data_IF_453544168422
#
_entry.id   IF_453544168422
#
_cell.length_a   1.000
_cell.length_b   1.000
_cell.length_c   1.000
_cell.angle_alpha   90.00
_cell.angle_beta   90.00
_cell.angle_gamma   90.00
#
_symmetry.space_group_name_H-M   'P 1'
#
loop_
_entity.id
_entity.type
_entity.pdbx_description
1 polymer ?
#
# COMPACT_ATOMS: atom_id res chain seq x y z
N UNK A 1 7.68 -0.20 11.24
CA UNK A 1 7.38 1.32 11.09
C UNK A 1 6.91 2.18 9.89
N UNK A 2 7.97 1.82 9.10
CA UNK A 2 8.29 2.70 7.60
C UNK A 2 7.13 2.39 6.86
N UNK A 3 5.90 0.60 7.04
CA UNK A 3 5.64 0.31 6.09
C UNK A 3 4.03 0.46 6.79
N UNK A 4 4.26 1.13 7.95
CA UNK A 4 2.16 1.81 8.76
C UNK A 4 3.00 3.31 7.90
N UNK A 5 3.68 3.65 8.50
CA UNK A 5 3.96 5.26 8.37
C UNK A 5 4.12 5.66 6.78
N UNK A 6 4.19 5.16 5.59
CA UNK A 6 3.87 4.95 4.21
C UNK A 6 2.70 4.83 3.83
N UNK A 7 2.32 3.72 4.30
CA UNK A 7 0.45 3.50 4.29
C UNK A 7 -0.19 4.78 4.47
N UNK A 8 0.35 5.12 6.11
CA UNK A 8 -0.66 6.88 6.22
C UNK A 8 -0.50 7.95 5.83
N UNK A 9 0.78 8.13 5.05
CA UNK A 9 1.07 9.07 4.25
C UNK A 9 0.16 8.63 2.59
N UNK A 10 -0.01 7.89 2.31
CA UNK A 10 -1.13 7.29 1.62
C UNK A 10 -1.73 7.39 1.11
N UNK A 11 -2.90 7.22 2.68
CA UNK A 11 -4.47 7.16 2.80
C UNK A 11 -4.50 9.18 2.96
N UNK A 12 -3.68 9.95 3.19
CA UNK A 12 -3.59 11.05 4.01
C UNK A 12 -3.53 12.07 2.21
N UNK A 13 -2.62 11.18 1.31
CA UNK A 13 -2.65 11.79 -0.29
C UNK A 13 -4.30 11.89 -0.71
N UNK A 14 -4.25 10.14 -0.53
CA UNK A 14 -5.69 10.13 -1.41
C UNK A 14 -6.77 10.68 -0.55
N UNK A 15 -6.93 11.35 0.56
CA UNK A 15 -8.21 12.50 1.38
C UNK A 15 -7.89 13.77 0.52
N UNK A 16 -6.73 13.92 0.40
CA UNK A 16 -6.15 15.61 -0.23
C UNK A 16 -6.98 15.78 -1.89
N UNK A 17 -7.24 14.73 -2.41
CA UNK A 17 -7.55 15.01 -3.70
C UNK A 17 -9.23 15.50 -3.40
N UNK A 18 -10.14 14.42 -3.03
CA UNK A 18 -11.49 14.93 -2.70
C UNK A 18 -11.38 16.37 -2.14
N UNK A 19 -11.24 16.47 -1.31
CA UNK A 19 -10.89 17.66 -0.19
C UNK A 19 -10.80 18.77 -0.82
N UNK A 20 -9.10 19.08 -1.89
CA UNK A 20 -8.97 19.63 -2.68
C UNK A 20 -10.03 20.14 -3.48
N UNK A 21 -10.98 19.32 -4.42
CA UNK A 21 -11.71 19.50 -4.92
C UNK A 21 -13.13 20.24 -4.17
N UNK A 22 -13.64 19.81 -3.15
CA UNK A 22 -14.32 20.58 -2.23
C UNK A 22 -14.27 22.08 -1.70
N UNK A 23 -12.87 22.36 -1.79
CA UNK A 23 -12.44 23.65 -1.63
C UNK A 23 -12.31 24.53 -2.88
N UNK A 24 -13.10 23.98 -3.87
CA UNK A 24 -13.20 24.76 -4.76
C UNK A 24 -11.94 24.60 -5.78
N UNK A 25 -10.81 24.36 -5.93
CA UNK A 25 -9.52 24.20 -6.48
C UNK A 25 -9.95 23.83 -7.75
N UNK A 26 -9.14 23.89 -8.95
CA UNK A 26 -9.13 23.81 -10.16
C UNK A 26 -9.07 22.49 -10.49
N UNK A 27 -10.04 21.80 -10.61
CA UNK A 27 -10.15 20.42 -10.80
C UNK A 27 -8.99 20.03 -11.81
N UNK A 28 -8.51 20.42 -12.79
CA UNK A 28 -7.71 19.31 -13.64
C UNK A 28 -5.88 19.34 -12.90
N UNK A 29 -5.59 20.90 -12.50
CA UNK A 29 -4.29 20.48 -11.43
C UNK A 29 -4.76 19.41 -10.14
N UNK A 30 -5.88 19.30 -9.43
CA UNK A 30 -5.90 18.59 -8.78
C UNK A 30 -5.90 17.63 -8.78
N UNK A 31 -6.52 17.14 -10.19
CA UNK A 31 -6.93 15.50 -10.40
C UNK A 31 -5.04 15.02 -10.89
N UNK A 32 -4.61 15.63 -11.79
CA UNK A 32 -3.67 15.44 -12.96
C UNK A 32 -2.36 15.29 -11.21
N UNK A 33 -2.15 16.30 -10.34
CA UNK A 33 -0.94 16.62 -9.84
C UNK A 33 -1.08 15.88 -8.41
N UNK A 34 -2.46 15.53 -7.89
CA UNK A 34 -3.04 14.78 -7.05
C UNK A 34 -2.96 12.99 -7.12
N UNK A 35 -3.00 12.57 -8.52
CA UNK A 35 -3.49 11.15 -8.51
C UNK A 35 -1.68 10.72 -9.13
N UNK A 36 -0.44 11.72 -9.82
CA UNK A 36 0.66 11.80 -9.56
C UNK A 36 1.02 11.38 -8.40
N UNK A 37 1.18 12.45 -7.86
CA UNK A 37 1.41 12.21 -6.31
C UNK A 37 1.16 10.97 -5.42
N UNK A 38 -0.10 10.55 -5.24
CA UNK A 38 -0.83 9.51 -5.08
C UNK A 38 0.13 7.94 -5.99
N UNK A 39 0.26 8.12 -6.76
CA UNK A 39 0.66 6.78 -7.60
C UNK A 39 2.83 7.13 -7.22
N UNK A 40 2.83 8.02 -6.64
CA UNK A 40 4.32 8.08 -6.24
C UNK A 40 4.32 7.20 -5.40
N UNK A 41 3.29 7.49 -4.00
CA UNK A 41 3.21 7.19 -2.65
C UNK A 41 3.08 5.90 -2.70
N UNK A 42 2.15 5.41 -3.61
CA UNK A 42 2.04 4.24 -4.06
C UNK A 42 2.48 3.18 -4.42
N UNK A 43 3.58 3.83 -5.12
CA UNK A 43 4.35 2.73 -5.72
C UNK A 43 5.58 2.40 -5.03
N UNK A 44 5.70 3.38 -3.76
CA UNK A 44 7.05 3.53 -2.37
C UNK A 44 6.02 2.20 -1.65
N UNK A 45 4.65 2.33 -1.25
CA UNK A 45 3.88 1.47 -0.89
C UNK A 45 3.83 0.09 -0.98
N UNK A 46 3.93 0.17 -2.11
CA UNK A 46 3.89 -1.10 -3.18
C UNK A 46 5.45 -2.04 -3.23
N UNK A 47 6.06 -1.90 -2.92
CA UNK A 47 7.29 -1.94 -2.41
C UNK A 47 7.85 -2.36 -1.53
N UNK A 48 7.79 -1.35 -0.38
CA UNK A 48 7.32 -1.79 0.68
C UNK A 48 7.22 -2.99 1.44
N UNK A 49 5.65 -3.25 0.71
CA UNK A 49 5.24 -4.56 1.20
C UNK A 49 5.49 -5.67 0.59
N UNK A 50 6.38 -5.83 -0.59
CA UNK A 50 6.78 -6.70 -1.29
C UNK A 50 7.69 -7.41 -0.94
N UNK A 51 8.48 -6.63 -0.30
CA UNK A 51 9.83 -6.68 0.77
C UNK A 51 9.77 -7.72 1.59
N UNK A 52 8.19 -6.86 2.59
CA UNK A 52 7.86 -7.91 3.69
C UNK A 52 7.71 -9.30 4.10
N UNK A 53 7.00 -9.57 2.30
CA UNK A 53 6.23 -10.82 2.27
C UNK A 53 7.49 -11.61 2.50
N UNK A 54 8.59 -11.37 1.98
CA UNK A 54 9.71 -12.46 1.23
C UNK A 54 10.47 -12.35 2.83
N UNK A 55 10.58 -11.29 3.84
CA UNK A 55 11.34 -11.41 4.63
C UNK A 55 10.48 -12.07 5.94
N UNK A 56 9.40 -11.86 5.76
CA UNK A 56 8.91 -12.79 6.66
C UNK A 56 8.23 -14.24 6.80
N UNK A 57 9.12 -14.68 5.46
CA UNK A 57 8.59 -16.19 4.91
C UNK A 57 9.93 -16.72 5.03
N UNK A 58 10.37 -18.12 6.29
CA UNK A 58 10.63 -19.23 6.22
C UNK A 58 11.02 -20.06 4.72
N UNK A 59 12.05 -20.68 4.46
CA UNK A 59 12.34 -20.64 2.93
C UNK A 59 11.54 -21.84 2.48
N UNK A 60 10.88 -22.89 3.39
CA UNK A 60 10.10 -24.09 2.72
C UNK A 60 8.41 -23.48 2.67
N UNK A 61 8.07 -22.20 3.01
CA UNK A 61 7.07 -21.88 2.86
C UNK A 61 6.60 -20.58 1.46
N UNK A 62 7.64 -19.82 1.12
CA UNK A 62 7.99 -18.86 0.18
C UNK A 62 6.96 -19.01 -0.75
N UNK A 63 6.95 -20.30 -1.98
CA UNK A 63 5.93 -19.80 -2.97
C UNK A 63 4.83 -20.02 -2.74
N UNK A 64 4.45 -20.90 -2.03
CA UNK A 64 2.62 -20.34 -0.96
C UNK A 64 2.38 -19.47 -0.52
N UNK A 65 2.91 -18.58 0.18
CA UNK A 65 2.83 -17.02 0.91
C UNK A 65 3.05 -15.98 -0.45
N UNK A 66 4.09 -16.36 -1.46
CA UNK A 66 3.99 -15.73 -2.58
C UNK A 66 2.58 -15.72 -3.55
N UNK A 67 2.25 -16.78 -3.58
CA UNK A 67 0.83 -17.29 -4.10
C UNK A 67 -0.01 -16.55 -3.37
N UNK A 68 -0.29 -16.70 -2.42
CA UNK A 68 -1.83 -15.95 -1.34
C UNK A 68 -1.23 -14.69 -1.88
N UNK A 69 -0.16 -13.75 -2.21
CA UNK A 69 0.32 -12.68 -2.18
C UNK A 69 -0.43 -12.27 -3.37
N UNK A 70 0.14 -12.86 -4.16
CA UNK A 70 -0.52 -12.26 -5.89
C UNK A 70 -1.94 -12.40 -5.86
N UNK A 71 -2.96 -13.97 -5.56
CA UNK A 71 -4.25 -13.78 -5.19
C UNK A 71 -5.05 -12.70 -4.72
N UNK A 72 -4.43 -12.28 -3.46
CA UNK A 72 -5.03 -10.84 -2.97
C UNK A 72 -4.62 -9.47 -3.91
N UNK A 73 -3.41 -9.72 -4.51
CA UNK A 73 -3.28 -8.08 -5.25
C UNK A 73 -4.71 -8.37 -6.30
N UNK A 74 -4.66 -9.36 -7.33
CA UNK A 74 -5.30 -9.77 -8.25
C UNK A 74 -7.45 -9.42 -7.71
N UNK A 75 -7.46 -9.91 -6.40
CA UNK A 75 -8.31 -10.07 -6.22
C UNK A 75 -8.84 -8.44 -5.44
N UNK A 76 -8.21 -8.15 -5.09
CA UNK A 76 -7.98 -6.41 -4.60
C UNK A 76 -8.75 -5.57 -5.87
N UNK A 77 -7.77 -6.02 -7.27
CA UNK A 77 -7.45 -5.04 -8.53
C UNK A 77 -9.21 -5.41 -8.92
N UNK A 78 -9.38 -6.59 -8.86
CA UNK A 78 -10.87 -6.59 -9.22
C UNK A 78 -12.17 -6.56 -8.23
N UNK A 79 -12.05 -6.51 -7.08
CA UNK A 79 -13.14 -5.71 -6.13
C UNK A 79 -12.65 -4.06 -6.84
N UNK A 80 -11.54 -3.57 -6.37
CA UNK A 80 -11.04 -2.14 -6.74
C UNK A 80 -11.90 -1.20 -8.09
N UNK A 81 -11.83 -2.39 -9.43
CA UNK A 81 -12.18 -1.80 -10.47
C UNK A 81 -13.99 -1.61 -10.07
N UNK A 82 -14.89 -2.91 -9.95
CA UNK A 82 -16.36 -3.55 -10.03
C UNK A 82 -16.19 -2.30 -8.65
N UNK A 83 -16.06 -2.12 -7.77
CA UNK A 83 -17.01 -1.15 -6.74
C UNK A 83 -16.62 0.16 -7.20
N UNK A 84 -15.43 0.63 -7.82
CA UNK A 84 -15.47 1.86 -8.19
C UNK A 84 -16.11 2.24 -9.55
N UNK A 85 -16.87 1.13 -10.23
CA UNK A 85 -17.91 1.40 -11.16
C UNK A 85 -19.32 1.50 -10.43
N UNK A 86 -19.44 0.58 -9.69
CA UNK A 86 -20.48 1.02 -8.54
C UNK A 86 -20.49 2.58 -7.96
N UNK A 87 -19.25 2.71 -7.58
CA UNK A 87 -18.96 3.77 -6.68
C UNK A 87 -19.46 5.42 -7.63
N UNK A 88 -18.84 4.87 -8.82
CA UNK A 88 -19.40 6.31 -10.09
C UNK A 88 -20.48 6.87 -10.18
N UNK A 89 -21.14 5.37 -10.64
CA UNK A 89 -22.76 5.53 -10.50
C UNK A 89 -23.61 6.17 -9.63
N UNK A 90 -23.58 5.58 -8.22
CA UNK A 90 -23.89 6.38 -7.17
C UNK A 90 -23.73 7.92 -6.33
N UNK A 91 -22.72 8.09 -6.58
CA UNK A 91 -21.80 9.55 -6.50
C UNK A 91 -20.59 10.21 -7.32
N UNK A 92 -20.77 9.71 -8.10
CA UNK A 92 -19.74 10.33 -9.32
C UNK A 92 -18.17 10.10 -8.93
N UNK A 93 -17.28 11.13 -9.49
CA UNK A 93 -16.08 10.78 -8.69
C UNK A 93 -15.37 10.61 -7.77
N UNK A 94 -16.27 11.74 -7.24
CA UNK A 94 -16.25 12.20 -5.45
C UNK A 94 -16.44 10.82 -4.70
N UNK A 95 -17.16 10.09 -5.15
CA UNK A 95 -17.21 8.58 -4.61
C UNK A 95 -16.54 7.49 -4.98
N UNK A 96 -15.83 7.95 -5.99
CA UNK A 96 -14.43 7.07 -6.31
C UNK A 96 -13.35 7.97 -5.52
N UNK A 97 -13.39 8.62 -5.14
CA UNK A 97 -12.20 8.91 -4.60
C UNK A 97 -11.85 8.92 -2.66
N UNK A 98 -13.74 9.26 -3.04
CA UNK A 98 -13.66 9.14 -1.17
C UNK A 98 -13.45 7.52 -0.72
N UNK A 99 -14.05 6.55 -1.90
CA UNK A 99 -14.02 5.19 -1.72
C UNK A 99 -12.26 4.78 -1.54
N UNK A 100 -11.18 5.30 -2.56
CA UNK A 100 -10.28 4.98 -2.44
C UNK A 100 -9.40 5.68 -1.35
N UNK A 101 -9.89 6.55 -0.83
CA UNK A 101 -9.19 7.20 0.44
C UNK A 101 -9.38 5.79 1.61
N UNK A 102 -10.71 5.48 1.59
CA UNK A 102 -11.05 4.74 2.76
C UNK A 102 -10.59 2.92 2.90
N UNK A 103 -10.43 2.45 1.31
CA UNK A 103 -9.60 1.50 1.46
C UNK A 103 -7.98 1.77 1.58
N UNK A 104 -7.31 2.66 1.46
CA UNK A 104 -6.10 3.25 1.83
C UNK A 104 -5.94 3.43 2.92
N UNK A 105 -6.98 4.51 3.88
CA UNK A 105 -7.21 4.01 5.68
C UNK A 105 -7.11 2.63 6.16
N UNK A 106 -8.20 1.61 5.69
CA UNK A 106 -8.33 0.79 6.21
C UNK A 106 -6.96 -0.17 6.23
N UNK A 107 -6.18 -0.19 5.11
CA UNK A 107 -5.30 -0.82 4.58
C UNK A 107 -3.99 -0.40 6.01
N UNK A 108 -4.00 1.53 6.00
CA UNK A 108 -2.75 2.11 6.84
C UNK A 108 -3.66 1.35 8.45
N UNK A 109 -4.37 1.01 8.83
CA UNK A 109 -4.96 0.72 10.21
C UNK A 109 -4.56 -0.50 10.15
N UNK A 110 -4.48 -1.62 9.25
CA UNK A 110 -4.35 -2.93 9.63
C UNK A 110 -2.77 -3.01 9.10
N UNK A 111 -2.10 -2.00 8.65
CA UNK A 111 -0.68 -1.98 8.79
C UNK A 111 0.03 -1.79 10.28
N UNK A 112 -0.52 -1.17 10.96
CA UNK A 112 -0.62 -1.00 12.46
C UNK A 112 -0.16 -2.37 12.95
N UNK A 113 -0.74 -3.52 12.75
CA UNK A 113 -0.59 -4.94 13.44
C UNK A 113 0.72 -5.80 12.78
N UNK A 114 1.50 -5.15 12.22
CA UNK A 114 2.37 -5.87 11.21
C UNK A 114 3.64 -6.04 11.74
N UNK A 115 4.34 -7.13 12.49
CA UNK A 115 5.27 -7.29 13.09
C UNK A 115 6.26 -6.21 12.60
N UNK A 116 7.18 -5.62 14.24
CA UNK A 116 8.16 -4.54 13.94
C UNK A 116 9.87 -5.79 13.76
N UNK A 117 10.01 -6.99 14.69
CA UNK A 117 10.32 -7.66 14.02
C UNK A 117 11.16 -8.74 12.88
N UNK A 118 12.18 -8.28 12.25
CA UNK A 118 12.71 -9.19 10.97
C UNK A 118 13.16 -10.22 11.32
N UNK A 119 12.38 -11.42 10.83
CA UNK A 119 12.65 -12.69 11.19
C UNK A 119 14.00 -13.23 10.58
N UNK A 120 14.68 -12.17 9.68
CA UNK A 120 16.32 -12.66 9.21
C UNK A 120 17.27 -11.42 9.41
N UNK A 121 16.85 -10.35 10.48
CA UNK A 121 18.00 -9.27 11.01
C UNK A 121 18.89 -9.88 11.09
N UNK A 122 18.74 -11.41 12.32
CA UNK A 122 19.86 -12.09 12.80
C UNK A 122 20.49 -13.18 12.47
N UNK A 123 19.84 -13.51 10.98
CA UNK A 123 20.69 -14.31 9.68
C UNK A 123 21.63 -13.66 9.23
N UNK A 124 21.81 -12.40 9.11
CA UNK A 124 22.62 -11.33 8.07
C UNK A 124 23.75 -10.73 9.24
N UNK A 125 23.31 -10.54 10.40
CA UNK A 125 24.00 -10.43 11.40
C UNK A 125 25.25 -11.84 11.41
N UNK A 126 25.14 -12.88 11.34
CA UNK A 126 25.43 -14.32 11.69
C UNK A 126 26.85 -14.63 10.49
N UNK A 127 25.92 -14.25 9.21
CA UNK A 127 26.10 -14.38 8.15
C UNK A 127 27.86 -13.10 7.80
N UNK A 128 27.82 -12.09 8.72
CA UNK A 128 28.64 -11.17 8.34
C UNK A 128 29.61 -11.39 9.50
N UNK A 129 29.29 -11.85 10.35
CA UNK A 129 30.49 -12.43 11.50
C UNK A 129 31.29 -13.55 10.69
N UNK A 130 30.55 -14.84 10.12
CA UNK A 130 31.29 -15.41 9.63
C UNK A 130 32.16 -15.33 8.75
N UNK A 131 32.34 -14.31 7.67
CA UNK A 131 32.99 -13.37 6.53
C UNK A 131 34.43 -13.41 7.17
N UNK A 132 34.55 -12.86 8.26
CA UNK A 132 35.26 -12.07 9.31
C UNK A 132 36.33 -13.26 9.95
N UNK A 133 36.41 -14.36 9.82
CA UNK A 133 37.10 -15.25 10.68
C UNK A 133 37.34 -16.49 9.65
N UNK A 134 37.60 -16.30 8.00
CA UNK A 134 38.19 -17.13 7.51
C UNK A 134 39.53 -16.40 7.22
#
# INVERSE_FOLDING_TARGET
ATASAIAFILAAVAAAIPLSLAAGLPANVVIVGGLALFGAVFALNSAVHSYLILDYTDGDKVALNVGFYYMANAGGRLVGCLLSGVLYQAAGLAGCLWGAFAFAAAAAIVSLKLPREALHAEKLTMASVKTDGE
#
